data_IF_781461931420
#
_entry.id   IF_781461931420
#
_cell.length_a   1.000
_cell.length_b   1.000
_cell.length_c   1.000
_cell.angle_alpha   90.00
_cell.angle_beta   90.00
_cell.angle_gamma   90.00
#
_symmetry.space_group_name_H-M   'P 1'
#
loop_
_entity.id
_entity.type
_entity.pdbx_description
1 polymer ?
#
# COMPACT_ATOMS: atom_id res chain seq x y z
N UNK A 1 -13.50 -5.69 -6.80
CA UNK A 1 -12.08 -4.79 -6.06
C UNK A 1 -12.33 -3.47 -5.04
N UNK A 2 -11.86 -3.26 -4.50
CA UNK A 2 -12.00 -2.34 -3.35
C UNK A 2 -10.92 -0.88 -3.73
N UNK A 3 -11.15 0.23 -4.08
CA UNK A 3 -10.20 0.84 -4.15
C UNK A 3 -9.32 1.47 -3.31
N UNK A 4 -8.20 1.70 -3.30
CA UNK A 4 -7.22 1.72 -2.17
C UNK A 4 -7.62 2.72 -1.12
N UNK A 5 -8.34 3.47 -1.25
CA UNK A 5 -8.86 4.32 -0.41
C UNK A 5 -9.77 4.12 0.58
N UNK A 6 -10.28 3.09 0.22
CA UNK A 6 -11.03 2.00 1.43
C UNK A 6 -10.14 1.61 2.18
N UNK A 7 -9.13 0.90 2.11
CA UNK A 7 -8.23 0.16 3.02
C UNK A 7 -7.86 0.42 3.75
N UNK A 8 -7.56 0.08 5.21
CA UNK A 8 -7.78 0.33 6.73
C UNK A 8 -6.49 -0.30 7.20
N UNK A 9 -5.83 0.16 7.99
CA UNK A 9 -4.63 -1.02 8.78
C UNK A 9 -5.31 -1.55 9.96
N UNK A 10 -5.30 -2.94 9.69
CA UNK A 10 -5.90 -3.88 10.64
C UNK A 10 -5.65 -5.28 10.13
N UNK A 11 -6.02 -6.23 11.08
CA UNK A 11 -5.68 -7.64 11.08
C UNK A 11 -6.65 -8.44 9.76
N UNK A 12 -7.30 -7.20 9.18
CA UNK A 12 -7.40 -7.71 7.50
C UNK A 12 -6.90 -8.31 6.76
N UNK A 13 -7.49 -9.93 6.02
CA UNK A 13 -6.15 -10.22 5.28
C UNK A 13 -6.81 -10.92 4.24
N UNK A 14 -8.15 -10.16 3.99
CA UNK A 14 -8.55 -10.75 2.03
C UNK A 14 -9.03 -9.33 1.19
N UNK A 15 -8.02 -8.50 1.36
CA UNK A 15 -7.81 -7.21 -0.08
C UNK A 15 -7.65 -7.82 -0.89
N UNK A 16 -8.52 -7.60 -1.75
CA UNK A 16 -8.72 -7.70 -3.57
C UNK A 16 -8.85 -6.32 -4.15
N UNK A 17 -7.48 -5.97 -4.80
CA UNK A 17 -7.41 -4.70 -5.16
C UNK A 17 -6.62 -4.62 -6.45
N UNK A 18 -6.88 -3.68 -7.42
CA UNK A 18 -5.80 -3.25 -8.46
C UNK A 18 -5.16 -2.18 -8.38
N UNK A 19 -3.66 -1.78 -8.58
CA UNK A 19 -2.80 -0.65 -9.20
C UNK A 19 -1.86 -0.65 -9.92
N UNK A 20 -1.55 0.76 -9.90
CA UNK A 20 -0.08 0.44 -10.93
C UNK A 20 1.32 1.03 -9.54
N UNK A 21 2.13 0.21 -10.45
CA UNK A 21 3.39 0.41 -9.59
C UNK A 21 3.88 1.82 -10.27
N UNK A 22 4.17 2.45 -9.19
CA UNK A 22 5.07 3.70 -10.07
C UNK A 22 6.24 3.83 -9.88
N UNK A 23 6.85 3.27 -8.56
CA UNK A 23 8.33 2.90 -8.31
C UNK A 23 8.64 1.72 -7.52
N UNK A 24 9.86 1.97 -7.38
CA UNK A 24 10.20 -0.10 -7.24
C UNK A 24 11.52 0.69 -6.41
N UNK A 25 11.86 0.37 -4.54
CA UNK A 25 12.55 0.74 -4.29
C UNK A 25 13.74 -0.30 -4.43
N UNK A 26 15.01 -0.38 -3.79
CA UNK A 26 15.85 -1.13 -3.61
C UNK A 26 15.65 -2.37 -2.83
N UNK A 27 15.92 -3.47 -3.25
CA UNK A 27 15.75 -4.74 -2.77
C UNK A 27 16.84 -5.01 -1.21
N UNK A 28 16.25 -5.44 -0.41
CA UNK A 28 17.03 -5.94 0.92
C UNK A 28 16.58 -7.14 1.06
N UNK A 29 17.64 -7.43 2.57
CA UNK A 29 17.54 -9.40 2.81
C UNK A 29 17.05 -8.78 4.12
N UNK A 30 16.12 -9.70 4.58
CA UNK A 30 16.09 -10.33 6.01
C UNK A 30 16.70 -11.62 5.88
N UNK A 31 17.51 -12.17 6.74
CA UNK A 31 18.35 -13.22 6.57
C UNK A 31 18.57 -13.37 4.92
N UNK A 32 17.91 -14.45 4.55
CA UNK A 32 17.96 -15.24 3.19
C UNK A 32 16.41 -14.75 2.30
N UNK A 33 15.91 -13.82 3.11
CA UNK A 33 14.89 -13.42 2.33
C UNK A 33 14.68 -11.86 1.85
N UNK A 34 14.17 -12.37 0.23
CA UNK A 34 14.68 -10.95 -0.42
C UNK A 34 13.07 -10.32 -0.36
N UNK A 35 13.51 -8.81 -0.30
CA UNK A 35 12.42 -7.62 -0.35
C UNK A 35 12.42 -6.90 -0.79
N UNK A 36 11.77 -5.98 -1.25
CA UNK A 36 11.60 -4.44 -1.63
C UNK A 36 10.43 -3.83 -1.50
N UNK A 37 10.26 -2.37 -0.73
CA UNK A 37 9.17 -1.72 -1.52
C UNK A 37 8.86 -1.40 -2.51
N UNK A 38 7.52 -0.65 -3.09
CA UNK A 38 7.52 -0.38 -3.71
C UNK A 38 6.40 0.94 -3.84
N UNK A 39 6.14 1.78 -4.41
CA UNK A 39 5.15 2.65 -4.62
C UNK A 39 3.83 2.51 -5.28
N UNK A 40 2.60 1.97 -5.16
CA UNK A 40 1.83 1.69 -6.24
C UNK A 40 0.25 2.51 -5.96
N UNK A 41 -0.09 2.82 -6.88
CA UNK A 41 -1.43 3.66 -6.27
C UNK A 41 -2.58 3.56 -7.81
N UNK A 42 -3.36 3.82 -7.38
CA UNK A 42 -4.92 4.03 -8.09
C UNK A 42 -5.85 5.23 -7.94
N UNK A 43 -6.64 5.58 -8.59
CA UNK A 43 -7.49 6.66 -9.01
C UNK A 43 -7.85 7.38 -7.78
N UNK A 44 -7.71 6.54 -6.93
CA UNK A 44 -8.44 7.13 -5.25
C UNK A 44 -7.04 7.27 -4.73
N UNK A 45 -6.11 6.69 -4.31
CA UNK A 45 -4.99 6.74 -2.94
C UNK A 45 -3.75 5.88 -3.54
N UNK A 46 -2.93 6.33 -2.92
CA UNK A 46 -1.18 5.49 -3.35
C UNK A 46 -0.83 4.79 -1.80
N UNK A 47 -0.62 3.75 -1.80
CA UNK A 47 0.06 3.07 -0.81
C UNK A 47 1.68 2.16 -1.07
N UNK A 48 2.27 1.95 0.06
CA UNK A 48 3.78 1.34 0.00
C UNK A 48 3.23 -0.33 -0.51
N UNK A 49 3.92 -0.74 -1.09
CA UNK A 49 3.85 -2.16 -1.85
C UNK A 49 4.87 -3.01 -1.04
N UNK A 50 4.84 -4.04 -0.27
CA UNK A 50 5.91 -4.70 -0.22
C UNK A 50 6.09 -6.18 -0.63
N UNK A 51 7.04 -6.51 -1.30
CA UNK A 51 7.46 -7.31 -2.31
C UNK A 51 7.74 -8.49 -1.61
N UNK A 52 8.63 -9.66 -2.07
CA UNK A 52 8.98 -11.11 -1.33
C UNK A 52 9.62 -11.61 -2.29
N UNK A 53 10.38 -12.32 -2.09
CA UNK A 53 10.96 -13.14 -2.89
C UNK A 53 11.65 -12.73 -4.38
N UNK A 54 10.94 -13.61 -5.22
CA UNK A 54 11.08 -13.14 -6.49
C UNK A 54 9.69 -12.76 -7.11
N UNK A 55 8.77 -11.83 -6.30
CA UNK A 55 7.90 -10.73 -6.86
C UNK A 55 8.71 -9.62 -6.52
N UNK A 56 10.05 -9.39 -6.07
CA UNK A 56 10.72 -8.14 -5.84
C UNK A 56 10.98 -8.27 -7.22
N UNK A 57 11.69 -9.11 -8.08
CA UNK A 57 12.24 -8.62 -9.91
C UNK A 57 11.24 -9.17 -10.71
N UNK A 58 9.57 -9.61 -10.37
CA UNK A 58 8.91 -9.79 -11.45
C UNK A 58 8.03 -8.87 -11.70
N UNK A 59 8.12 -7.73 -11.30
CA UNK A 59 7.49 -6.32 -11.55
C UNK A 59 8.27 -5.43 -11.30
N UNK A 60 7.77 -4.49 -12.38
CA UNK A 60 8.45 -2.63 -13.12
C UNK A 60 7.56 -1.98 -13.15
N UNK A 61 8.21 -0.61 -12.42
CA UNK A 61 7.45 0.70 -12.70
C UNK A 61 6.70 0.49 -13.88
N UNK A 62 5.36 0.92 -14.04
CA UNK A 62 4.34 0.91 -14.55
C UNK A 62 3.35 -0.40 -15.09
N UNK A 63 3.91 -1.62 -14.33
CA UNK A 63 2.69 -2.63 -14.34
C UNK A 63 1.53 -2.49 -13.27
N UNK A 64 0.75 -2.54 -14.20
CA UNK A 64 -0.80 -2.62 -13.22
C UNK A 64 -0.77 -4.32 -12.89
N UNK A 65 -0.91 -4.01 -11.72
CA UNK A 65 -1.00 -4.96 -10.58
C UNK A 65 -2.11 -5.69 -9.87
N UNK A 66 -3.03 -6.80 -10.10
CA UNK A 66 -4.13 -7.24 -9.10
C UNK A 66 -2.95 -8.06 -8.10
N UNK A 67 -3.85 -8.32 -6.74
CA UNK A 67 -3.85 -8.56 -5.84
C UNK A 67 -5.22 -9.14 -5.04
N UNK A 68 -4.84 -9.92 -5.01
CA UNK A 68 -5.74 -10.94 -4.08
C UNK A 68 -5.55 -11.47 -2.66
N UNK A 69 -6.25 -11.22 -1.88
CA UNK A 69 -6.37 -11.77 0.07
C UNK A 69 -4.63 -10.99 0.08
N UNK A 70 -4.62 -9.43 0.21
CA UNK A 70 -3.82 -8.64 0.62
C UNK A 70 -3.95 -8.48 1.80
N UNK A 71 -3.04 -8.04 2.72
CA UNK A 71 -2.81 -7.46 4.12
C UNK A 71 -2.47 -6.23 3.99
N UNK A 72 -3.18 -5.75 4.90
CA UNK A 72 -2.31 -4.02 5.06
C UNK A 72 -2.36 -3.89 6.28
N UNK A 73 -0.93 -4.12 6.83
CA UNK A 73 -0.44 -4.17 8.36
C UNK A 73 1.21 -2.92 8.44
N UNK A 74 1.37 -2.88 9.67
CA UNK A 74 2.79 -2.27 9.99
C UNK A 74 3.67 -4.01 9.95
N UNK A 75 4.46 -3.58 9.29
CA UNK A 75 5.50 -4.64 9.58
C UNK A 75 7.30 -4.17 9.59
N UNK A 76 7.72 -3.94 10.86
CA UNK A 76 8.92 -3.33 11.51
C UNK A 76 9.15 -1.41 11.48
N UNK A 77 7.74 -1.50 11.59
CA UNK A 77 7.26 0.08 11.59
C UNK A 77 6.89 0.60 10.17
N UNK A 78 6.71 -0.19 9.19
CA UNK A 78 6.42 0.08 8.03
C UNK A 78 4.86 -0.10 7.82
N UNK A 79 4.10 0.89 7.44
CA UNK A 79 2.57 -0.12 7.39
C UNK A 79 2.73 0.40 5.93
N UNK A 80 2.23 -1.19 5.17
CA UNK A 80 2.57 -1.98 3.82
C UNK A 80 1.65 -2.99 3.70
N UNK A 81 1.01 -2.47 1.78
CA UNK A 81 0.15 -3.51 2.13
C UNK A 81 0.78 -4.73 0.91
N UNK A 82 0.70 -6.11 1.69
CA UNK A 82 1.48 -7.13 0.69
C UNK A 82 0.37 -8.29 0.77
N UNK A 83 0.56 -9.27 0.11
CA UNK A 83 0.12 -10.71 -0.22
C UNK A 83 0.05 -11.27 0.95
N UNK A 84 -1.21 -11.56 1.62
CA UNK A 84 -1.21 -12.77 2.66
C UNK A 84 -0.50 -14.36 2.46
N UNK A 85 -0.78 -15.20 3.38
CA UNK A 85 -0.60 -16.16 2.83
C UNK A 85 -1.00 -17.05 2.09
N UNK A 86 -1.96 -16.76 1.89
CA UNK A 86 -2.80 -17.49 0.40
C UNK A 86 -3.06 -16.41 -0.70
N UNK A 87 -2.51 -14.81 -0.22
CA UNK A 87 -2.59 -13.91 -1.46
C UNK A 87 -1.47 -13.97 -2.62
N UNK A 88 -2.35 -13.48 -3.40
CA UNK A 88 -0.80 -13.46 -4.86
C UNK A 88 -1.04 -12.02 -5.24
N UNK A 89 -0.36 -11.92 -6.15
CA UNK A 89 0.23 -10.67 -7.12
C UNK A 89 0.10 -10.81 -8.65
N UNK A 90 -0.14 -10.44 -9.59
CA UNK A 90 -0.27 -10.63 -11.20
C UNK A 90 -0.40 -9.57 -11.49
N UNK A 91 0.41 -9.74 -12.45
CA UNK A 91 0.96 -8.71 -13.94
C UNK A 91 -0.84 -8.26 -14.21
N UNK A 92 -1.31 -7.41 -15.17
CA UNK A 92 -2.70 -7.61 -15.47
C UNK A 92 -2.44 -6.70 -16.32
N UNK A 93 -1.34 -5.72 -17.03
CA UNK A 93 -1.36 -4.97 -17.65
C UNK A 93 -0.42 -3.77 -17.64
N UNK A 94 -0.42 -2.99 -18.48
CA UNK A 94 1.02 -1.71 -18.35
C UNK A 94 0.91 -0.52 -18.66
N UNK A 95 0.62 0.66 -17.75
CA UNK A 95 0.43 1.99 -18.43
C UNK A 95 -0.65 2.55 -18.51
N UNK A 96 -1.60 2.20 -18.39
CA UNK A 96 -3.21 2.36 -19.10
C UNK A 96 -4.14 2.38 -17.62
N UNK A 97 -3.18 2.96 -16.53
CA UNK A 97 -4.34 2.94 -15.34
C UNK A 97 -4.20 4.49 -15.04
N UNK A 98 -5.23 4.86 -14.37
CA UNK A 98 -4.99 6.63 -13.79
C UNK A 98 -4.94 6.14 -12.10
N UNK A 99 -4.39 7.28 -11.69
CA UNK A 99 -3.41 7.21 -10.70
C UNK A 99 -3.32 8.32 -9.71
N UNK A 100 -3.28 8.65 -8.86
CA UNK A 100 -2.99 9.66 -7.72
C UNK A 100 -1.80 9.28 -6.95
N UNK A 101 -0.71 10.06 -6.66
CA UNK A 101 0.08 10.07 -5.51
C UNK A 101 -0.36 10.62 -4.04
N UNK A 102 -1.15 10.73 -3.98
CA UNK A 102 -1.99 11.47 -2.82
C UNK A 102 -3.28 10.87 -2.38
N UNK A 103 -4.44 10.72 -0.91
CA UNK A 103 -2.87 10.60 0.05
C UNK A 103 -2.31 9.38 -0.46
N UNK A 104 -1.10 9.27 0.28
CA UNK A 104 -0.05 7.97 0.71
C UNK A 104 -0.81 7.27 1.59
N UNK A 105 -1.53 6.18 2.08
CA UNK A 105 -2.04 5.61 3.30
C UNK A 105 -0.76 5.13 3.84
N UNK A 106 0.07 4.45 3.56
CA UNK A 106 1.01 4.27 4.33
C UNK A 106 1.98 5.17 5.15
N UNK A 107 1.86 6.59 5.12
CA UNK A 107 2.10 8.07 5.25
C UNK A 107 1.40 8.61 6.47
N UNK A 108 0.28 7.65 6.21
CA UNK A 108 -0.71 8.93 6.98
C UNK A 108 -0.86 7.87 8.22
N UNK A 109 -1.01 8.98 9.06
CA UNK A 109 -1.39 8.58 10.81
C UNK A 109 -2.30 8.02 10.80
N UNK A 110 -2.66 6.90 12.12
CA UNK A 110 -3.63 6.17 11.70
C UNK A 110 -3.77 6.28 13.60
N UNK A 111 -4.64 6.18 14.00
CA UNK A 111 -4.85 6.23 15.53
C UNK A 111 -6.88 4.49 15.46
N UNK A 112 -6.96 4.48 16.59
CA UNK A 112 -7.34 3.16 16.87
C UNK A 112 -9.11 4.11 16.88
N UNK A 113 -10.57 3.37 16.29
CA UNK A 113 -11.56 4.32 16.44
C UNK A 113 -11.86 4.62 17.66
N UNK A 114 -12.15 5.43 18.44
CA UNK A 114 -13.05 5.92 19.40
C UNK A 114 -14.26 4.84 20.05
N UNK A 115 -14.79 4.54 19.12
CA UNK A 115 -16.01 3.81 18.83
C UNK A 115 -16.02 2.39 19.12
N UNK A 116 -14.50 1.86 18.35
CA UNK A 116 -14.09 0.49 18.29
C UNK A 116 -12.77 0.59 18.24
N UNK A 117 -12.70 0.07 18.90
CA UNK A 117 -10.72 0.12 19.37
C UNK A 117 -10.37 -1.11 18.59
N UNK A 118 -10.74 -2.17 17.66
CA UNK A 118 -10.18 -3.00 16.80
C UNK A 118 -10.37 -2.46 15.67
N UNK A 119 -10.32 -1.10 15.27
CA UNK A 119 -10.60 -0.70 13.93
C UNK A 119 -9.69 0.92 14.11
N UNK A 120 -9.01 0.90 13.11
CA UNK A 120 -8.23 2.49 12.97
C UNK A 120 -9.21 3.26 11.59
N UNK A 121 -8.81 4.51 12.13
CA UNK A 121 -9.53 5.78 11.44
C UNK A 121 -8.32 6.98 11.02
N UNK A 122 -8.18 7.38 10.09
CA UNK A 122 -7.23 8.34 9.73
C UNK A 122 -7.54 9.37 11.04
N UNK A 123 -6.52 10.14 11.20
CA UNK A 123 -5.85 11.18 11.90
C UNK A 123 -6.42 12.26 11.55
N UNK A 124 -7.74 12.75 12.72
CA UNK A 124 -8.02 13.89 11.54
C UNK A 124 -7.36 15.37 11.91
N UNK A 125 -6.63 15.56 12.78
CA UNK A 125 -5.48 16.42 12.46
C UNK A 125 -5.09 16.81 11.47
N UNK A 126 -5.39 18.00 10.68
CA UNK A 126 -4.45 18.75 9.45
C UNK A 126 -3.57 19.34 9.52
N UNK A 127 -1.89 19.11 9.27
CA UNK A 127 -1.23 20.11 9.60
C UNK A 127 -0.97 20.86 8.27
N UNK A 128 -0.89 22.36 8.62
CA UNK A 128 -0.43 22.71 7.27
C UNK A 128 0.77 22.51 6.44
N UNK A 129 1.58 21.31 7.38
CA UNK A 129 2.93 21.14 6.62
C UNK A 129 2.30 20.12 6.24
N UNK A 130 1.48 19.02 6.24
CA UNK A 130 1.34 17.60 5.88
C UNK A 130 1.31 17.66 4.11
N UNK A 131 1.95 16.88 3.87
CA UNK A 131 2.08 16.90 3.24
C UNK A 131 1.19 16.04 1.87
N UNK A 132 0.47 15.53 2.77
CA UNK A 132 -0.31 14.88 2.15
C UNK A 132 -1.34 15.84 1.36
N UNK A 133 -0.91 16.93 1.84
CA UNK A 133 -2.00 18.04 1.67
C UNK A 133 -0.90 18.66 1.30
N UNK A 134 -0.27 19.26 1.31
CA UNK A 134 0.59 20.23 1.25
C UNK A 134 0.32 20.67 1.40
N UNK A 135 0.20 21.49 2.15
CA UNK A 135 -0.09 21.60 2.36
C UNK A 135 -0.49 22.83 2.57
N UNK A 136 -0.87 22.87 2.42
CA UNK A 136 -0.94 23.86 2.55
C UNK A 136 -0.51 24.14 3.44
N UNK A 137 -0.47 25.06 2.48
CA UNK A 137 0.63 25.72 3.44
C UNK A 137 -0.20 26.44 4.12
#
# INVERSE_FOLDING_TARGET
MVPLEAIVPAAQNNINTQFILLEKGKITWDGQNKMCLGLVADKTAAVHLQLWGEECEAFEAGDIIRMENGIFSYNKNNLVLRAGRRGKVEKVGDFTMEFVETPNLSEIKWVPDPNNSNKYVRHSVISPHSRLFPPIP
#
